data_IF_722746170356
#
_entry.id   IF_722746170356
#
_cell.length_a   1.000
_cell.length_b   1.000
_cell.length_c   1.000
_cell.angle_alpha   90.00
_cell.angle_beta   90.00
_cell.angle_gamma   90.00
#
_symmetry.space_group_name_H-M   'P 1'
#
loop_
_entity.id
_entity.type
_entity.pdbx_description
1 polymer ?
#
# COMPACT_ATOMS: atom_id res chain seq x y z
N UNK A 1 -9.53 -6.89 15.40
CA UNK A 1 -8.74 -7.72 14.30
C UNK A 1 -8.34 -8.94 14.39
N UNK A 2 -8.73 -9.98 13.13
CA UNK A 2 -8.12 -11.20 13.31
C UNK A 2 -6.98 -11.50 12.93
N UNK A 3 -6.07 -12.53 12.99
CA UNK A 3 -4.59 -13.01 12.55
C UNK A 3 -4.75 -12.78 10.79
N UNK A 4 -5.61 -12.75 9.96
CA UNK A 4 -5.68 -12.35 8.97
C UNK A 4 -5.75 -10.96 8.43
N UNK A 5 -6.63 -10.54 8.78
CA UNK A 5 -6.55 -8.55 8.73
C UNK A 5 -5.00 -8.07 9.12
N UNK A 6 -4.62 -8.43 10.66
CA UNK A 6 -3.00 -8.05 10.92
C UNK A 6 -1.86 -8.87 10.13
N UNK A 7 -2.27 -9.73 9.04
CA UNK A 7 -1.46 -10.38 8.18
C UNK A 7 -1.56 -9.26 6.89
N UNK A 8 -2.78 -8.73 6.75
CA UNK A 8 -2.94 -7.90 5.42
C UNK A 8 -2.26 -6.43 6.02
N UNK A 9 -2.50 -6.02 6.86
CA UNK A 9 -1.97 -4.62 7.64
C UNK A 9 -0.16 -4.47 7.82
N UNK A 10 0.21 -5.74 7.76
CA UNK A 10 1.70 -6.19 8.16
C UNK A 10 2.53 -6.29 6.67
N UNK A 11 1.39 -6.96 5.35
CA UNK A 11 1.88 -6.59 4.12
C UNK A 11 1.74 -5.56 3.42
N UNK A 12 0.79 -4.78 3.61
CA UNK A 12 0.70 -3.17 3.19
C UNK A 12 1.58 -2.56 3.65
N UNK A 13 2.43 -2.37 4.82
CA UNK A 13 3.12 -1.85 5.45
C UNK A 13 4.87 -2.25 4.83
N UNK A 14 4.95 -3.48 4.49
CA UNK A 14 5.84 -3.86 3.44
C UNK A 14 5.82 -3.38 1.86
N UNK A 15 5.11 -4.08 1.53
CA UNK A 15 5.01 -2.96 0.28
C UNK A 15 4.69 -1.91 -0.23
N UNK A 16 4.63 -0.96 1.05
CA UNK A 16 4.75 0.65 1.03
C UNK A 16 6.26 0.94 1.29
N UNK A 17 7.04 -0.24 1.78
CA UNK A 17 8.29 0.29 2.22
C UNK A 17 9.54 -0.40 0.85
N UNK A 18 8.83 -1.32 0.35
CA UNK A 18 9.25 -1.84 -0.93
C UNK A 18 9.02 -0.57 -1.96
N UNK A 19 7.79 -0.30 -2.47
CA UNK A 19 7.52 0.46 -3.59
C UNK A 19 8.40 1.57 -3.23
N UNK A 20 8.88 2.70 -2.22
CA UNK A 20 9.01 3.62 -1.60
C UNK A 20 10.42 3.35 -1.84
N UNK A 21 11.50 2.21 -2.27
CA UNK A 21 12.59 1.41 -2.39
C UNK A 21 13.07 1.96 -3.89
N UNK A 22 11.74 1.09 -4.39
CA UNK A 22 11.89 0.82 -5.71
C UNK A 22 12.02 1.90 -6.79
N UNK A 23 10.89 3.01 -6.18
CA UNK A 23 10.89 4.43 -6.63
C UNK A 23 12.00 5.62 -6.55
N UNK A 24 13.04 5.39 -5.04
CA UNK A 24 14.47 5.98 -4.61
C UNK A 24 15.41 5.26 -5.38
N UNK A 25 15.40 3.73 -5.75
CA UNK A 25 16.66 3.10 -6.65
C UNK A 25 15.88 3.77 -8.52
N UNK A 26 14.98 4.12 -8.69
CA UNK A 26 14.52 3.69 -9.77
C UNK A 26 14.48 2.68 -10.99
N UNK A 27 13.97 1.83 -9.96
CA UNK A 27 13.53 0.54 -10.75
C UNK A 27 11.47 0.33 -10.71
N UNK A 28 11.44 0.97 -12.22
CA UNK A 28 10.39 1.55 -12.47
C UNK A 28 9.35 0.27 -12.31
N UNK A 29 10.29 -1.33 -13.20
CA UNK A 29 8.96 -2.26 -13.18
C UNK A 29 8.68 -2.48 -11.60
N UNK A 30 9.67 -2.73 -10.99
CA UNK A 30 9.80 -3.09 -9.55
C UNK A 30 8.55 -2.16 -8.99
N UNK A 31 8.72 -0.57 -9.41
CA UNK A 31 7.75 0.02 -8.38
C UNK A 31 6.14 -0.20 -8.84
N UNK A 32 6.23 -0.35 -10.51
CA UNK A 32 4.65 -1.00 -10.65
C UNK A 32 4.10 -2.14 -10.58
N UNK A 33 4.83 -3.50 -10.19
CA UNK A 33 4.28 -4.54 -9.11
C UNK A 33 3.88 -4.35 -7.74
N UNK A 34 5.20 -3.78 -6.96
CA UNK A 34 4.60 -3.34 -5.68
C UNK A 34 3.57 -2.42 -5.77
N UNK A 35 2.91 -1.08 -6.28
CA UNK A 35 2.02 -0.73 -6.52
C UNK A 35 0.26 -1.12 -6.39
N UNK A 36 0.89 -2.36 -7.55
CA UNK A 36 -0.71 -3.47 -8.13
C UNK A 36 -0.58 -4.37 -6.59
N UNK A 37 -0.17 -4.72 -6.32
CA UNK A 37 0.13 -5.03 -5.56
C UNK A 37 -0.42 -4.60 -4.12
N UNK A 38 -0.12 -3.07 -3.75
CA UNK A 38 -0.77 -2.35 -2.47
C UNK A 38 -2.27 -1.91 -2.57
N UNK A 39 -2.59 -1.58 -4.01
CA UNK A 39 -3.63 -1.83 -4.34
C UNK A 39 -5.25 -2.62 -3.99
N UNK A 40 -4.07 -3.76 -3.99
CA UNK A 40 -5.06 -5.17 -4.06
C UNK A 40 -5.36 -5.50 -2.63
N UNK A 41 -4.18 -5.54 -1.84
CA UNK A 41 -4.10 -5.52 -0.37
C UNK A 41 -4.87 -4.55 0.38
N UNK A 42 -5.11 -3.52 0.14
CA UNK A 42 -5.85 -2.03 0.12
C UNK A 42 -7.14 -2.63 0.26
N UNK A 43 -7.94 -3.27 -1.22
CA UNK A 43 -9.07 -3.47 -1.50
C UNK A 43 -9.09 -4.71 -0.25
N UNK A 44 -8.57 -5.84 0.07
CA UNK A 44 -9.12 -7.13 0.31
C UNK A 44 -9.01 -5.82 2.11
N UNK A 45 -8.54 -5.54 2.72
CA UNK A 45 -8.50 -4.69 3.77
C UNK A 45 -9.98 -3.79 3.85
N UNK A 46 -10.18 -3.51 2.40
CA UNK A 46 -11.45 -2.61 2.84
C UNK A 46 -12.46 -3.99 2.61
N UNK A 47 -12.22 -4.86 1.78
CA UNK A 47 -13.49 -5.86 1.96
C UNK A 47 -13.62 -6.38 3.36
N UNK A 48 -12.71 -6.42 3.92
CA UNK A 48 -12.80 -7.12 5.57
C UNK A 48 -13.22 -6.54 6.37
N UNK A 49 -13.54 -5.11 5.87
CA UNK A 49 -14.05 -3.90 7.14
C UNK A 49 -12.70 -2.81 7.70
N UNK A 50 -11.78 -3.10 7.22
CA UNK A 50 -10.58 -2.30 7.66
C UNK A 50 -10.37 -1.11 6.80
N UNK A 51 -10.60 0.07 7.04
CA UNK A 51 -10.39 1.88 6.51
C UNK A 51 -8.39 1.27 6.17
N UNK A 52 -7.51 1.64 5.11
CA UNK A 52 -6.21 1.87 5.21
C UNK A 52 -6.25 2.76 4.68
N UNK A 53 -6.02 4.12 4.84
CA UNK A 53 -6.20 5.28 4.80
C UNK A 53 -5.02 5.85 3.72
N UNK A 54 -5.21 6.10 2.45
CA UNK A 54 -4.68 6.27 1.13
C UNK A 54 -4.36 7.79 1.69
N UNK A 55 -2.69 7.73 1.91
CA UNK A 55 -2.63 9.43 2.04
C UNK A 55 -2.58 10.34 0.38
N UNK A 56 -4.01 10.61 0.40
CA UNK A 56 -4.64 11.31 -0.22
C UNK A 56 -3.39 13.06 -0.49
N UNK A 57 -2.52 12.58 -1.12
CA UNK A 57 -1.45 13.80 -1.04
C UNK A 57 -2.50 14.97 -2.19
N UNK A 58 -3.64 15.73 -1.77
CA UNK A 58 -3.96 16.32 -2.85
C UNK A 58 -3.16 17.91 -2.24
N UNK A 59 -2.84 18.47 -3.24
CA UNK A 59 -2.02 19.64 -2.37
C UNK A 59 -2.84 21.08 -2.34
N UNK A 60 -2.60 21.23 -0.76
CA UNK A 60 -3.28 22.01 -0.02
C UNK A 60 -3.16 23.15 -0.92
N UNK A 61 -4.22 23.70 -1.81
CA UNK A 61 -4.01 25.07 -2.42
C UNK A 61 -4.34 25.83 -1.93
N UNK A 62 -2.80 26.75 -1.77
CA UNK A 62 -2.83 28.01 -1.12
C UNK A 62 -3.43 29.16 -1.04
#
# INVERSE_FOLDING_TARGET
MDAFTTGILQRIRSTESDLRRARETGDDFLADVELAELEDLRRLASENGVRVETVDVRPKVA
#
